data_IF_307540698305
#
_entry.id   IF_307540698305
#
_cell.length_a   1.000
_cell.length_b   1.000
_cell.length_c   1.000
_cell.angle_alpha   90.00
_cell.angle_beta   90.00
_cell.angle_gamma   90.00
#
_symmetry.space_group_name_H-M   'P 1'
#
loop_
_entity.id
_entity.type
_entity.pdbx_description
1 polymer ?
#
# COMPACT_ATOMS: atom_id res chain seq x y z
N UNK A 1 27.22 -67.07 -28.26
CA UNK A 1 27.17 -66.59 -26.41
C UNK A 1 27.10 -64.88 -26.44
N UNK A 2 24.83 -64.83 -25.92
CA UNK A 2 24.52 -63.88 -26.03
C UNK A 2 24.65 -63.15 -24.57
N UNK A 3 24.86 -62.22 -24.24
CA UNK A 3 24.84 -61.33 -22.82
C UNK A 3 24.18 -59.90 -22.90
N UNK A 4 22.91 -59.98 -22.91
CA UNK A 4 22.58 -58.81 -22.66
C UNK A 4 22.81 -58.07 -21.33
N UNK A 5 23.18 -57.16 -21.11
CA UNK A 5 22.30 -56.04 -20.22
C UNK A 5 22.33 -54.91 -20.14
N UNK A 6 20.49 -54.34 -19.86
CA UNK A 6 20.01 -53.66 -18.67
C UNK A 6 20.37 -52.00 -19.07
N UNK A 7 19.00 -51.43 -19.62
CA UNK A 7 18.98 -49.84 -19.61
C UNK A 7 18.53 -49.52 -17.74
N UNK A 8 19.38 -48.77 -16.79
CA UNK A 8 18.70 -48.35 -16.11
C UNK A 8 18.05 -46.67 -16.06
N UNK A 9 16.87 -46.88 -15.42
CA UNK A 9 15.75 -45.49 -15.80
C UNK A 9 16.11 -45.25 -14.40
N UNK A 10 16.57 -44.05 -14.46
CA UNK A 10 16.53 -42.81 -13.43
C UNK A 10 15.19 -42.53 -13.38
N UNK A 11 14.75 -42.88 -11.85
CA UNK A 11 13.57 -41.89 -11.69
C UNK A 11 13.89 -41.17 -10.93
N UNK A 12 13.64 -39.54 -11.44
CA UNK A 12 14.42 -38.22 -10.46
C UNK A 12 12.91 -38.20 -9.88
N UNK A 13 12.97 -38.48 -8.32
CA UNK A 13 11.73 -38.29 -7.67
C UNK A 13 11.92 -36.27 -6.99
N UNK A 14 11.40 -35.71 -7.37
CA UNK A 14 11.71 -33.97 -6.95
C UNK A 14 11.17 -34.39 -5.38
N UNK A 15 11.71 -34.11 -4.68
CA UNK A 15 11.46 -33.60 -3.07
C UNK A 15 10.88 -32.00 -3.07
N UNK A 16 9.64 -31.98 -3.62
CA UNK A 16 9.71 -30.71 -3.09
C UNK A 16 9.30 -30.63 -1.62
N UNK A 17 10.49 -29.86 -1.08
CA UNK A 17 10.80 -29.35 0.67
C UNK A 17 9.48 -28.32 0.55
N UNK A 18 8.46 -28.71 1.01
CA UNK A 18 7.32 -27.87 1.77
C UNK A 18 8.29 -27.67 2.86
N UNK A 19 8.35 -25.76 2.76
CA UNK A 19 9.16 -25.41 4.50
C UNK A 19 8.03 -25.26 5.06
N UNK A 20 7.81 -25.60 6.38
CA UNK A 20 7.02 -25.14 7.51
C UNK A 20 7.34 -23.95 7.50
N UNK A 21 5.97 -23.04 7.18
CA UNK A 21 5.53 -21.75 7.71
C UNK A 21 5.57 -22.08 8.92
N UNK A 22 6.42 -20.71 9.79
CA UNK A 22 6.36 -20.73 10.95
C UNK A 22 4.70 -20.21 11.32
N UNK A 23 3.97 -21.48 11.74
CA UNK A 23 3.04 -21.20 12.44
C UNK A 23 2.52 -20.01 13.24
N UNK A 24 1.75 -18.73 12.68
CA UNK A 24 1.60 -17.38 13.84
C UNK A 24 0.57 -17.90 14.34
N UNK A 25 1.17 -17.84 16.15
CA UNK A 25 0.36 -17.48 16.80
C UNK A 25 -1.06 -16.74 16.76
N UNK A 26 -2.21 -17.20 17.05
CA UNK A 26 -3.38 -16.50 17.02
C UNK A 26 -2.96 -15.16 17.78
N UNK A 27 -3.69 -14.13 17.56
CA UNK A 27 -3.30 -13.26 18.23
C UNK A 27 -2.20 -12.27 17.98
N UNK A 28 -1.14 -12.98 17.32
CA UNK A 28 0.32 -12.12 17.57
C UNK A 28 0.15 -11.31 16.29
N UNK A 29 0.70 -9.91 16.64
CA UNK A 29 1.32 -8.84 15.96
C UNK A 29 2.27 -8.96 15.18
N UNK A 30 2.61 -8.66 13.60
CA UNK A 30 4.14 -8.61 12.96
C UNK A 30 3.92 -6.78 12.33
N UNK A 31 4.87 -6.53 12.77
CA UNK A 31 5.28 -5.24 11.86
C UNK A 31 6.77 -5.14 11.16
N UNK A 32 6.68 -4.54 9.89
CA UNK A 32 7.26 -4.00 8.95
C UNK A 32 7.78 -2.67 8.31
N UNK A 33 8.66 -2.61 7.83
CA UNK A 33 9.31 -1.35 7.77
C UNK A 33 10.00 -0.32 8.68
N UNK A 34 10.58 0.59 8.31
CA UNK A 34 9.73 1.47 7.79
C UNK A 34 10.41 1.21 6.20
N UNK A 35 9.77 1.37 5.00
CA UNK A 35 9.93 1.47 3.70
C UNK A 35 10.14 2.93 2.82
N UNK A 36 11.31 3.00 2.62
CA UNK A 36 11.37 4.40 2.20
C UNK A 36 10.74 4.33 0.60
N UNK A 37 9.55 5.04 0.65
CA UNK A 37 8.56 5.25 -1.13
C UNK A 37 8.81 6.18 -1.56
N UNK A 38 9.06 5.80 -2.82
CA UNK A 38 8.80 7.80 -3.59
C UNK A 38 7.35 7.34 -4.51
N UNK A 39 6.45 7.69 -4.57
CA UNK A 39 5.49 7.49 -5.48
C UNK A 39 4.06 8.48 -5.98
N UNK A 40 3.32 8.14 -7.06
CA UNK A 40 2.98 9.87 -7.24
C UNK A 40 1.23 9.80 -6.33
N UNK A 41 0.66 10.80 -6.78
CA UNK A 41 -1.02 11.14 -6.41
C UNK A 41 -1.26 11.38 -7.24
N UNK A 42 -2.63 10.93 -7.71
CA UNK A 42 -3.65 11.42 -8.74
C UNK A 42 -4.47 12.40 -8.90
N UNK A 43 -4.71 12.77 -7.66
CA UNK A 43 -5.77 13.43 -6.79
C UNK A 43 -7.69 12.80 -7.01
N UNK A 44 -8.72 13.59 -6.96
CA UNK A 44 -10.04 13.40 -7.67
C UNK A 44 -10.41 13.44 -8.50
N UNK A 45 -9.46 13.90 -9.66
CA UNK A 45 -9.45 13.86 -11.26
C UNK A 45 -8.88 12.60 -12.27
N UNK A 46 -7.94 12.32 -11.47
CA UNK A 46 -7.06 10.72 -11.63
C UNK A 46 -5.91 11.57 -12.82
N UNK A 47 -5.49 12.44 -12.49
CA UNK A 47 -4.58 13.09 -13.13
C UNK A 47 -3.00 13.54 -11.77
N UNK A 48 -2.46 12.98 -12.31
CA UNK A 48 -1.11 13.29 -11.40
C UNK A 48 -0.87 14.60 -11.04
N UNK A 49 -0.70 14.88 -10.02
CA UNK A 49 -0.73 16.29 -9.72
C UNK A 49 0.22 16.32 -8.27
N UNK A 50 0.84 15.37 -7.87
CA UNK A 50 2.08 15.55 -6.41
C UNK A 50 2.95 14.34 -6.93
N UNK A 51 3.87 14.64 -6.47
CA UNK A 51 5.08 13.64 -6.31
C UNK A 51 5.12 13.44 -4.89
N UNK A 52 5.29 12.33 -4.23
CA UNK A 52 5.60 11.87 -2.74
C UNK A 52 6.64 11.00 -2.32
N UNK A 53 7.01 11.14 -1.22
CA UNK A 53 8.15 10.73 -0.64
C UNK A 53 7.49 10.20 0.39
N UNK A 54 7.42 9.21 1.54
CA UNK A 54 6.62 8.53 2.43
C UNK A 54 7.77 8.06 3.12
N UNK A 55 7.82 7.64 4.55
CA UNK A 55 8.20 6.02 5.49
C UNK A 55 6.64 5.41 5.59
N UNK A 56 6.84 4.29 4.81
CA UNK A 56 6.00 2.96 5.12
C UNK A 56 6.01 2.13 6.13
N UNK A 57 4.98 1.73 6.42
CA UNK A 57 4.77 0.66 7.50
C UNK A 57 3.63 -0.31 6.92
N UNK A 58 4.10 -1.74 7.58
CA UNK A 58 2.57 -2.60 7.47
C UNK A 58 2.87 -3.18 9.30
N UNK A 59 1.20 -2.71 9.70
CA UNK A 59 1.51 -3.76 10.29
C UNK A 59 0.41 -5.11 10.13
N UNK A 60 0.27 -6.56 10.75
CA UNK A 60 -0.65 -7.40 10.45
C UNK A 60 -0.77 -7.90 11.80
N UNK A 61 -2.31 -8.34 12.10
CA UNK A 61 -2.89 -9.19 12.98
C UNK A 61 -3.60 -10.17 12.69
N UNK A 62 -2.81 -11.13 13.25
CA UNK A 62 -3.57 -12.54 13.03
C UNK A 62 -5.13 -12.92 13.84
N UNK A 63 -5.97 -13.42 13.09
CA UNK A 63 -7.16 -13.10 13.94
C UNK A 63 -7.42 -14.57 14.47
N UNK A 64 -6.52 -15.42 13.86
CA UNK A 64 -7.30 -16.59 14.57
C UNK A 64 -7.69 -17.51 14.08
N UNK A 65 -8.47 -17.29 12.82
CA UNK A 65 -9.58 -17.92 12.09
C UNK A 65 -8.95 -18.09 10.17
N UNK A 66 -7.62 -17.53 10.37
CA UNK A 66 -7.43 -17.86 8.77
C UNK A 66 -7.54 -16.36 8.13
N UNK A 67 -8.00 -15.97 8.79
CA UNK A 67 -7.72 -13.97 8.67
C UNK A 67 -6.65 -13.47 9.26
N UNK A 68 -6.78 -12.04 8.64
CA UNK A 68 -5.45 -10.91 9.35
C UNK A 68 -5.92 -9.65 9.03
N UNK A 69 -5.80 -8.92 10.11
CA UNK A 69 -5.82 -8.04 10.35
C UNK A 69 -4.54 -6.52 9.81
N UNK A 70 -4.75 -6.29 8.30
CA UNK A 70 -3.35 -5.69 8.05
C UNK A 70 -3.52 -4.05 7.90
N UNK A 71 -3.30 -3.36 8.30
CA UNK A 71 -2.67 -1.71 8.01
C UNK A 71 -1.12 -1.59 7.65
N UNK A 72 -1.62 -1.08 6.76
CA UNK A 72 -0.59 0.51 5.64
C UNK A 72 -0.64 1.56 6.59
N UNK A 73 0.76 1.89 7.47
CA UNK A 73 0.91 3.35 7.56
C UNK A 73 1.88 4.47 6.63
N UNK A 74 1.52 5.38 6.20
CA UNK A 74 2.16 5.74 5.54
C UNK A 74 2.62 7.27 6.09
N UNK A 75 3.83 7.43 6.67
CA UNK A 75 4.36 8.41 7.64
C UNK A 75 5.37 9.52 7.25
N UNK A 76 5.31 10.65 8.03
CA UNK A 76 6.76 11.39 7.45
C UNK A 76 6.95 11.83 6.04
N UNK A 77 5.27 11.74 5.67
CA UNK A 77 5.37 12.37 4.23
C UNK A 77 5.77 13.66 3.86
N UNK A 78 6.30 13.83 2.49
CA UNK A 78 6.32 14.79 1.81
C UNK A 78 5.46 15.25 0.19
N UNK A 79 5.39 16.26 0.02
CA UNK A 79 4.98 16.20 -1.58
C UNK A 79 5.40 17.61 -2.15
N UNK A 80 5.51 17.17 -3.37
CA UNK A 80 5.80 18.28 -4.34
C UNK A 80 4.52 18.20 -5.56
N UNK A 81 4.25 19.64 -5.42
CA UNK A 81 3.24 19.34 -6.53
C UNK A 81 3.74 19.77 -8.53
N UNK A 82 3.04 19.51 -9.34
CA UNK A 82 3.52 19.12 -10.39
C UNK A 82 2.71 20.59 -11.19
N UNK A 83 1.99 21.37 -10.62
CA UNK A 83 1.25 21.87 -11.24
C UNK A 83 0.06 21.48 -11.83
N UNK A 84 -1.43 22.46 -11.95
CA UNK A 84 -1.92 22.16 -13.51
C UNK A 84 -3.09 22.22 -12.35
N UNK A 85 -4.24 20.83 -12.47
CA UNK A 85 -5.59 20.36 -12.03
C UNK A 85 -5.13 20.49 -10.00
N UNK A 86 -5.67 20.98 -9.67
CA UNK A 86 -5.79 20.96 -7.84
C UNK A 86 -6.36 19.45 -7.18
N UNK A 87 -5.81 19.04 -6.34
CA UNK A 87 -6.12 17.71 -6.38
C UNK A 87 -7.66 17.28 -5.76
N UNK A 88 -8.08 18.42 -5.74
CA UNK A 88 -9.74 18.40 -4.95
C UNK A 88 -10.07 19.12 -5.99
N UNK A 89 -9.96 19.32 -7.08
CA UNK A 89 -11.10 19.86 -8.18
C UNK A 89 -12.11 19.18 -8.66
N UNK A 90 -12.31 17.89 -8.69
CA UNK A 90 -13.12 17.31 -8.98
C UNK A 90 -13.95 16.31 -7.74
N UNK A 91 -14.04 17.13 -6.98
CA UNK A 91 -14.52 16.84 -5.06
C UNK A 91 -15.51 16.04 -5.00
N UNK A 92 -16.26 14.84 -4.83
CA UNK A 92 -17.92 14.54 -4.92
C UNK A 92 -18.37 15.21 -3.66
N UNK A 93 -17.61 15.58 -3.12
CA UNK A 93 -18.64 16.67 -1.85
C UNK A 93 -18.96 18.10 -2.02
N UNK A 94 -19.56 18.71 -1.61
CA UNK A 94 -20.31 20.15 -1.70
C UNK A 94 -18.84 21.21 -0.39
N UNK A 95 -17.58 20.35 -0.04
CA UNK A 95 -16.55 21.10 0.49
C UNK A 95 -15.51 22.39 -0.38
N UNK A 96 -15.77 23.16 0.44
CA UNK A 96 -15.24 24.47 -0.57
C UNK A 96 -13.52 23.82 -0.90
N UNK A 97 -13.29 23.91 -2.62
CA UNK A 97 -11.94 23.56 -3.45
C UNK A 97 -11.90 24.43 -4.36
N UNK A 98 -10.38 24.48 -4.85
CA UNK A 98 -9.86 25.28 -5.89
C UNK A 98 -10.08 24.61 -7.12
N UNK A 99 -9.47 24.99 -8.07
CA UNK A 99 -9.60 24.14 -9.26
C UNK A 99 -7.84 24.30 -10.14
N UNK A 100 -6.98 24.83 -9.58
CA UNK A 100 -5.35 24.90 -10.03
C UNK A 100 -4.48 24.74 -8.64
N UNK A 101 -3.73 23.85 -8.99
CA UNK A 101 -2.26 24.85 -8.25
C UNK A 101 -1.20 24.56 -8.78
N UNK A 102 -0.48 25.47 -8.59
CA UNK A 102 1.04 26.35 -8.89
C UNK A 102 2.07 24.72 -8.87
N UNK A 103 2.44 24.46 -9.60
CA UNK A 103 4.10 23.85 -9.25
C UNK A 103 5.38 23.91 -8.32
N UNK A 104 5.33 23.02 -7.62
CA UNK A 104 6.75 23.65 -6.67
C UNK A 104 5.93 24.03 -5.50
N UNK A 105 5.04 23.67 -4.96
CA UNK A 105 3.95 23.38 -3.45
C UNK A 105 4.73 22.54 -2.95
N UNK A 106 5.63 22.73 -1.60
CA UNK A 106 5.80 21.63 -0.56
C UNK A 106 5.10 21.46 0.18
N UNK A 107 4.45 20.20 1.10
CA UNK A 107 3.86 20.30 2.10
C UNK A 107 3.87 18.90 2.50
N UNK A 108 3.25 18.04 4.16
CA UNK A 108 3.34 17.18 4.15
C UNK A 108 2.19 16.34 3.86
N UNK A 109 2.56 14.70 3.82
CA UNK A 109 1.42 13.95 3.83
C UNK A 109 1.53 12.37 4.72
N UNK A 110 0.58 12.39 5.45
CA UNK A 110 0.28 11.18 6.31
C UNK A 110 -1.00 10.38 5.75
N UNK A 111 -0.71 8.90 6.05
CA UNK A 111 -2.51 8.77 6.37
C UNK A 111 -2.04 7.18 6.11
N UNK A 112 -3.18 6.49 5.97
CA UNK A 112 -3.46 5.00 6.50
C UNK A 112 -4.21 4.01 5.69
N UNK A 113 -4.18 2.98 5.63
CA UNK A 113 -4.80 1.83 4.69
C UNK A 113 -5.32 0.69 5.35
N UNK A 114 -6.40 0.32 5.72
CA UNK A 114 -6.52 -1.18 6.27
C UNK A 114 -7.04 -2.48 5.74
N UNK A 115 -6.74 -3.41 5.36
CA UNK A 115 -7.09 -4.87 5.35
C UNK A 115 -7.65 -5.73 5.97
N UNK A 116 -8.67 -6.65 5.22
CA UNK A 116 -8.86 -7.90 6.10
C UNK A 116 -8.35 -9.11 4.70
N UNK A 117 -7.22 -9.62 4.76
CA UNK A 117 -6.66 -10.87 4.33
C UNK A 117 -6.75 -12.40 4.77
N UNK A 118 -7.58 -12.45 3.53
CA UNK A 118 -8.05 -14.37 4.12
C UNK A 118 -6.83 -14.88 3.16
N UNK A 119 -6.08 -16.50 3.90
CA UNK A 119 -4.20 -17.03 3.94
C UNK A 119 -4.07 -17.81 4.43
N UNK A 120 -4.02 -18.91 4.10
CA UNK A 120 -3.50 -20.28 4.53
C UNK A 120 -1.83 -19.88 4.80
N UNK A 121 -1.35 -19.08 4.50
CA UNK A 121 0.08 -19.18 4.26
C UNK A 121 0.09 -17.50 5.08
N UNK A 122 1.56 -17.60 5.71
CA UNK A 122 1.95 -16.26 6.45
C UNK A 122 3.54 -16.38 6.20
N UNK A 123 4.13 -15.26 5.80
CA UNK A 123 5.63 -15.38 5.63
C UNK A 123 6.10 -13.86 6.26
N UNK A 124 6.39 -14.05 7.61
CA UNK A 124 7.18 -13.52 8.24
C UNK A 124 8.47 -12.51 7.94
N UNK A 125 9.06 -13.32 6.99
CA UNK A 125 10.39 -13.00 6.34
C UNK A 125 9.96 -12.19 4.91
N UNK A 126 8.56 -11.59 4.29
CA UNK A 126 8.49 -11.60 2.94
C UNK A 126 8.89 -10.25 2.14
N UNK A 127 9.51 -9.89 3.28
CA UNK A 127 9.79 -8.25 2.66
C UNK A 127 11.58 -8.18 2.79
N UNK A 128 12.07 -9.08 3.56
CA UNK A 128 13.72 -9.53 3.48
C UNK A 128 13.93 -9.81 1.52
N UNK A 129 12.82 -10.03 0.72
CA UNK A 129 13.67 -10.62 -0.56
C UNK A 129 13.78 -9.54 -1.09
N UNK A 130 14.69 -9.81 -2.31
CA UNK A 130 15.58 -8.71 -3.18
C UNK A 130 14.86 -7.79 -4.03
N UNK A 131 14.96 -6.69 -3.98
CA UNK A 131 13.71 -5.95 -4.56
C UNK A 131 12.96 -5.18 -3.93
N UNK A 132 12.80 -5.29 -2.38
CA UNK A 132 12.27 -4.78 -1.59
C UNK A 132 10.36 -4.44 -1.67
N UNK A 133 9.70 -5.47 -2.06
CA UNK A 133 8.51 -6.05 -2.63
C UNK A 133 7.63 -4.94 -1.71
N UNK A 134 7.79 -4.50 -0.30
CA UNK A 134 7.03 -4.18 0.68
C UNK A 134 6.84 -2.59 0.67
N UNK A 135 7.06 -1.80 -0.45
CA UNK A 135 7.60 -0.91 -1.10
C UNK A 135 5.87 -0.28 -1.71
N UNK A 136 5.43 -1.13 -2.66
CA UNK A 136 3.59 -1.85 -2.63
C UNK A 136 2.94 -2.65 -1.99
N UNK A 137 1.72 -2.02 -2.01
CA UNK A 137 0.65 -3.01 -1.80
C UNK A 137 0.49 -4.27 -2.26
N UNK A 138 0.64 -4.55 -3.45
CA UNK A 138 0.40 -5.71 -4.23
C UNK A 138 1.73 -6.66 -4.07
N UNK A 139 2.97 -5.75 -3.61
CA UNK A 139 4.31 -6.81 -3.44
C UNK A 139 4.21 -7.22 -2.07
N UNK A 140 3.84 -6.50 -1.25
CA UNK A 140 3.50 -6.82 0.09
C UNK A 140 2.37 -7.67 0.66
N UNK A 141 1.14 -7.61 0.20
CA UNK A 141 0.76 -9.34 -0.19
C UNK A 141 1.17 -10.43 -1.21
N UNK A 142 1.72 -9.82 -1.97
CA UNK A 142 1.84 -11.59 -2.65
C UNK A 142 3.46 -11.92 -1.99
N UNK A 143 4.20 -11.08 -1.19
CA UNK A 143 5.26 -11.71 -0.37
C UNK A 143 5.35 -12.30 0.83
N UNK A 144 4.07 -11.95 1.93
CA UNK A 144 3.55 -11.65 3.10
C UNK A 144 2.64 -12.91 3.36
N UNK A 145 1.90 -12.60 2.37
CA UNK A 145 0.50 -13.65 1.67
C UNK A 145 0.18 -14.46 0.59
N UNK A 146 1.63 -14.94 0.46
CA UNK A 146 1.29 -15.91 -0.95
C UNK A 146 0.14 -16.61 -1.07
N UNK A 147 -0.61 -16.02 -2.13
CA UNK A 147 -2.14 -16.92 -2.90
C UNK A 147 -2.97 -16.51 -1.97
N UNK A 148 -2.71 -15.78 -1.12
CA UNK A 148 -3.85 -15.04 -0.02
C UNK A 148 -4.75 -14.18 -1.06
N UNK A 149 -5.92 -13.74 -0.18
CA UNK A 149 -6.94 -12.08 -0.88
C UNK A 149 -6.96 -11.73 -0.07
N UNK A 150 -7.21 -10.08 -0.55
CA UNK A 150 -7.73 -9.25 0.46
C UNK A 150 -8.84 -8.56 0.15
N UNK A 151 -9.94 -8.11 0.68
CA UNK A 151 -10.54 -6.99 0.93
C UNK A 151 -11.05 -6.25 1.80
N UNK A 152 -11.69 -5.09 1.58
CA UNK A 152 -12.41 -4.24 3.07
C UNK A 152 -11.56 -3.07 3.14
N UNK A 153 -11.07 -2.56 2.13
CA UNK A 153 -9.91 -1.18 1.92
C UNK A 153 -10.98 -0.54 2.69
N UNK A 154 -10.18 0.33 3.85
CA UNK A 154 -11.00 1.50 4.31
C UNK A 154 -9.81 2.52 4.48
N UNK A 155 -9.75 3.66 4.01
CA UNK A 155 -8.48 4.79 3.83
C UNK A 155 -8.95 6.15 4.70
N UNK A 156 -7.42 6.56 5.11
CA UNK A 156 -7.61 7.98 4.82
C UNK A 156 -5.97 8.87 4.91
N UNK A 157 -6.16 9.57 3.77
CA UNK A 157 -5.06 10.39 3.51
C UNK A 157 -5.22 12.19 4.07
N UNK A 158 -3.61 12.47 4.66
CA UNK A 158 -4.03 13.73 4.57
C UNK A 158 -3.15 14.72 4.18
N UNK A 159 -3.37 15.44 3.46
CA UNK A 159 -2.29 16.85 2.50
C UNK A 159 -2.49 18.20 3.42
N UNK A 160 -1.59 18.36 3.93
CA UNK A 160 -0.86 19.87 4.48
C UNK A 160 0.30 20.96 3.67
N UNK A 161 -0.76 22.14 3.17
CA UNK A 161 0.82 22.63 2.77
C UNK A 161 0.55 24.16 3.33
N UNK A 162 0.77 24.59 4.31
CA UNK A 162 0.70 26.26 4.42
C UNK A 162 1.94 26.87 4.28
N UNK A 163 1.78 27.98 4.82
CA UNK A 163 1.92 29.53 4.49
C UNK A 163 3.19 29.63 2.45
N UNK A 164 2.26 29.30 1.75
CA UNK A 164 3.18 29.11 0.31
C UNK A 164 1.96 30.48 -0.46
N UNK A 165 0.93 30.71 0.32
CA UNK A 165 -0.05 31.95 -0.43
C UNK A 165 -1.22 31.47 -1.25
N UNK A 166 -1.56 29.87 -1.12
CA UNK A 166 -2.30 28.90 -1.46
C UNK A 166 -4.12 29.58 -0.88
N UNK A 167 -5.14 29.39 -1.67
CA UNK A 167 -6.41 29.92 -1.21
C UNK A 167 -6.56 28.73 -0.60
N UNK A 168 -6.00 27.35 -0.65
CA UNK A 168 -6.78 26.34 0.22
C UNK A 168 -5.30 25.08 0.31
N UNK A 169 -5.21 24.86 1.92
CA UNK A 169 -3.94 24.23 2.22
C UNK A 169 -4.14 22.99 2.94
N UNK A 170 -5.23 22.41 2.58
CA UNK A 170 -5.44 21.27 3.20
C UNK A 170 -6.70 20.08 2.27
N UNK A 171 -5.85 18.86 2.35
CA UNK A 171 -7.17 18.20 1.25
C UNK A 171 -6.93 16.86 2.06
N UNK A 172 -7.93 15.88 2.02
CA UNK A 172 -8.28 14.80 2.45
C UNK A 172 -8.71 14.03 1.42
N UNK A 173 -8.23 12.89 1.70
CA UNK A 173 -8.83 11.52 0.90
C UNK A 173 -9.14 10.11 1.41
N UNK A 174 -10.14 10.02 1.79
CA UNK A 174 -10.94 9.09 2.63
C UNK A 174 -11.72 8.26 1.92
N UNK A 175 -12.15 7.15 2.66
CA UNK A 175 -13.64 6.00 2.48
C UNK A 175 -14.13 6.72 3.55
N UNK A 176 -15.49 6.67 3.51
CA UNK A 176 -16.54 6.77 4.01
C UNK A 176 -16.89 5.23 4.53
N UNK A 177 -17.89 5.48 5.79
CA UNK A 177 -18.51 4.18 6.30
C UNK A 177 -19.10 3.26 5.29
N UNK A 178 -19.05 3.32 4.29
CA UNK A 178 -19.55 2.35 3.15
C UNK A 178 -18.58 2.27 2.18
N UNK A 179 -17.67 2.50 2.34
CA UNK A 179 -16.04 2.42 1.66
C UNK A 179 -15.98 3.12 0.27
N UNK A 180 -17.02 4.18 0.16
CA UNK A 180 -17.23 5.17 -0.97
C UNK A 180 -16.15 6.02 -0.75
N UNK A 181 -15.41 6.61 -1.50
CA UNK A 181 -14.56 7.69 -1.96
C UNK A 181 -15.06 9.19 -1.15
N UNK A 182 -14.39 9.74 -0.71
CA UNK A 182 -14.71 11.27 -0.39
C UNK A 182 -13.37 11.84 -0.42
N UNK A 183 -13.32 13.38 -0.86
CA UNK A 183 -12.56 13.94 -1.00
C UNK A 183 -13.06 15.52 -0.12
N UNK A 184 -12.19 15.94 0.69
CA UNK A 184 -12.56 17.35 1.77
C UNK A 184 -11.38 18.44 1.35
N UNK A 185 -11.82 19.28 1.15
CA UNK A 185 -10.82 20.48 1.01
C UNK A 185 -10.36 20.42 -0.38
N UNK A 186 -8.95 21.16 -0.24
CA UNK A 186 -8.05 20.79 -1.63
C UNK A 186 -6.28 22.01 -1.08
N UNK A 187 -5.89 21.54 -1.84
CA UNK A 187 -4.44 22.39 -2.33
C UNK A 187 -4.12 22.75 -3.75
N UNK A 188 -5.02 24.18 -3.06
CA UNK A 188 -5.23 24.60 -5.06
C UNK A 188 -5.24 26.93 -4.39
N UNK A 189 -4.32 27.21 -5.39
CA UNK A 189 -4.09 28.97 -5.41
C UNK A 189 -5.38 29.73 -5.20
N UNK A 190 -6.87 28.87 -5.81
CA UNK A 190 -8.00 29.49 -5.58
C UNK A 190 -9.03 28.57 -6.11
#
# INVERSE_FOLDING_TARGET
MVRERWFALFVIATVSMLLPGAAFAAGSTQHFGPFDVVTQDNGSCNVRWADLTIDRYWTVRDNGDGTFAVTRQDTNGTFVTLGGISPGACSNTNTPHGSIVRAGITGTFQGYVTYTVTSDAFNAGGCNADGNPCTTTSGFMSAVFPGGRYSGETWSFQYAAAGQGLGYHAWKDASDATLGEVFLGDIADR
#
